data_IF_513583588838
#
_entry.id   IF_513583588838
#
_cell.length_a   1.000
_cell.length_b   1.000
_cell.length_c   1.000
_cell.angle_alpha   90.00
_cell.angle_beta   90.00
_cell.angle_gamma   90.00
#
_symmetry.space_group_name_H-M   'P 1'
#
loop_
_entity.id
_entity.type
_entity.pdbx_description
1 polymer ?
#
# COMPACT_ATOMS: atom_id res chain seq x y z
N UNK A 1 14.29 -16.55 10.92
CA UNK A 1 14.01 -15.34 11.54
C UNK A 1 13.83 -14.02 11.18
N UNK A 2 12.84 -13.11 11.04
CA UNK A 2 12.48 -12.13 11.17
C UNK A 2 12.13 -10.81 11.77
N UNK A 3 12.87 -9.96 12.08
CA UNK A 3 12.61 -8.94 12.88
C UNK A 3 12.43 -7.98 12.96
N UNK A 4 11.67 -6.80 13.37
CA UNK A 4 11.25 -5.30 12.99
C UNK A 4 11.10 -5.10 14.32
N UNK A 5 10.58 -3.63 13.96
CA UNK A 5 10.16 -2.49 14.85
C UNK A 5 8.98 -1.92 14.52
N UNK A 6 7.61 -1.57 15.54
CA UNK A 6 6.62 -0.55 14.99
C UNK A 6 6.71 0.80 15.97
N UNK A 7 6.15 1.63 15.31
CA UNK A 7 6.68 2.78 15.45
C UNK A 7 5.22 3.87 15.15
N UNK A 8 4.42 4.08 16.30
CA UNK A 8 3.31 4.84 16.24
C UNK A 8 3.80 6.35 15.45
N UNK A 9 3.38 6.71 14.47
CA UNK A 9 3.22 7.83 13.64
C UNK A 9 2.14 8.61 13.75
N UNK A 10 2.75 10.09 14.62
CA UNK A 10 1.36 10.34 15.47
C UNK A 10 1.05 11.54 14.34
N UNK A 11 1.62 12.15 13.31
CA UNK A 11 1.11 12.88 12.55
C UNK A 11 1.16 12.41 10.97
N UNK A 12 0.71 10.69 10.57
CA UNK A 12 0.45 10.33 9.83
C UNK A 12 1.16 11.01 8.36
N UNK A 13 2.52 11.16 8.74
CA UNK A 13 3.49 11.65 7.36
C UNK A 13 4.05 10.50 6.61
N UNK A 14 3.96 9.28 7.49
CA UNK A 14 4.75 7.95 6.89
C UNK A 14 6.14 8.15 7.05
N UNK A 15 6.60 8.51 8.69
CA UNK A 15 8.15 8.56 8.43
C UNK A 15 7.84 7.82 10.01
N UNK A 16 8.96 7.48 10.24
CA UNK A 16 9.76 8.06 12.08
C UNK A 16 9.98 9.21 12.15
N UNK A 17 9.68 9.65 13.07
CA UNK A 17 9.40 11.57 13.21
C UNK A 17 9.90 11.83 15.08
N UNK A 18 10.28 12.88 15.29
CA UNK A 18 11.14 13.10 16.76
C UNK A 18 9.77 12.97 17.66
N UNK A 19 8.44 13.24 17.49
CA UNK A 19 7.63 12.81 18.22
C UNK A 19 7.04 11.18 18.23
N UNK A 20 7.34 10.23 17.66
CA UNK A 20 6.86 9.41 16.61
C UNK A 20 7.40 7.91 18.44
N UNK A 21 7.11 6.89 18.79
CA UNK A 21 7.52 6.10 19.68
C UNK A 21 7.46 4.36 19.11
N UNK A 22 8.04 3.45 19.81
CA UNK A 22 7.32 2.25 19.76
C UNK A 22 6.40 2.05 20.63
N UNK A 23 5.80 1.05 19.35
CA UNK A 23 4.48 0.40 19.56
C UNK A 23 4.46 -0.91 21.03
N UNK A 24 3.79 -0.85 21.96
CA UNK A 24 4.05 -2.34 22.61
C UNK A 24 2.44 -2.95 22.62
N UNK A 25 2.39 -3.83 22.39
CA UNK A 25 1.45 -5.12 22.15
C UNK A 25 0.44 -4.93 20.91
N UNK A 26 1.22 -4.14 19.66
CA UNK A 26 0.78 -4.16 18.36
C UNK A 26 0.53 -5.21 17.89
N UNK A 27 -0.13 -6.24 17.21
CA UNK A 27 -0.10 -6.98 16.09
C UNK A 27 0.41 -6.95 15.09
N UNK A 28 1.63 -7.62 14.89
CA UNK A 28 1.95 -7.53 13.42
C UNK A 28 2.15 -8.76 12.45
N UNK A 29 1.55 -8.30 11.56
CA UNK A 29 1.17 -10.00 10.47
C UNK A 29 2.49 -9.90 8.94
N UNK A 30 3.17 -11.39 9.09
CA UNK A 30 3.65 -11.77 7.77
C UNK A 30 2.77 -12.39 6.68
N UNK A 31 3.07 -12.31 5.93
CA UNK A 31 2.12 -12.69 4.23
C UNK A 31 3.38 -13.30 3.54
N UNK A 32 3.40 -13.99 3.04
CA UNK A 32 4.00 -14.53 1.80
C UNK A 32 2.88 -14.71 0.72
N UNK A 33 3.14 -14.06 -0.35
CA UNK A 33 2.70 -14.19 -1.54
C UNK A 33 2.75 -15.34 -2.53
N UNK A 34 1.93 -16.11 -2.88
CA UNK A 34 2.26 -17.52 -3.82
C UNK A 34 2.36 -16.93 -5.19
N UNK A 35 2.50 -18.07 -6.25
CA UNK A 35 2.44 -18.21 -7.55
C UNK A 35 1.36 -17.30 -8.22
N UNK A 36 0.34 -17.52 -7.80
CA UNK A 36 -1.19 -17.29 -7.96
C UNK A 36 -1.83 -15.89 -7.48
N UNK A 37 -0.60 -15.49 -6.56
CA UNK A 37 -1.38 -13.94 -5.66
C UNK A 37 -2.15 -14.51 -4.35
N UNK A 38 -2.08 -15.90 -3.81
CA UNK A 38 -2.99 -15.79 -3.14
C UNK A 38 -1.86 -16.18 -1.86
N UNK A 39 -2.17 -15.82 -0.46
CA UNK A 39 -1.03 -15.91 0.26
C UNK A 39 -1.07 -17.62 0.74
N UNK A 40 0.09 -17.93 0.67
CA UNK A 40 0.58 -18.65 1.22
C UNK A 40 1.55 -19.44 2.48
N UNK A 41 1.88 -18.41 3.12
CA UNK A 41 2.24 -18.53 4.31
C UNK A 41 2.08 -17.15 5.16
N UNK A 42 1.30 -17.47 6.45
CA UNK A 42 1.13 -16.40 7.21
C UNK A 42 1.34 -16.42 8.56
N UNK A 43 2.16 -15.44 9.31
CA UNK A 43 2.34 -15.42 10.64
C UNK A 43 1.81 -14.28 11.01
N UNK A 44 1.84 -14.00 12.96
CA UNK A 44 1.27 -12.98 13.65
C UNK A 44 2.26 -13.19 14.92
N UNK A 45 2.81 -11.96 15.46
CA UNK A 45 3.81 -11.29 16.08
C UNK A 45 3.33 -10.36 16.94
N UNK A 46 3.23 -10.53 18.26
CA UNK A 46 3.02 -8.98 19.32
C UNK A 46 4.25 -8.27 19.40
N UNK A 47 4.09 -7.26 19.51
CA UNK A 47 5.16 -6.48 19.82
C UNK A 47 5.33 -6.06 21.31
N UNK A 48 6.80 -6.57 21.23
CA UNK A 48 7.34 -6.07 23.13
C UNK A 48 7.87 -4.76 23.80
N UNK A 49 7.62 -4.49 24.65
CA UNK A 49 7.44 -2.87 25.38
C UNK A 49 8.79 -1.88 24.39
N UNK A 50 9.93 -2.70 23.74
CA UNK A 50 10.37 -1.45 23.48
C UNK A 50 10.21 -1.26 21.46
N UNK A 51 8.84 -2.17 21.36
CA UNK A 51 8.17 -1.97 20.23
C UNK A 51 8.70 -3.23 18.85
N UNK A 52 9.39 -4.44 19.74
CA UNK A 52 10.48 -5.16 18.76
C UNK A 52 9.20 -6.49 18.52
N UNK A 53 9.34 -6.84 17.37
CA UNK A 53 8.64 -7.98 17.24
C UNK A 53 10.15 -8.96 16.75
N UNK A 54 9.55 -10.35 16.78
CA UNK A 54 10.68 -11.49 16.06
C UNK A 54 9.54 -12.28 15.96
N UNK A 55 9.58 -12.72 14.85
CA UNK A 55 8.95 -14.06 14.18
C UNK A 55 10.06 -15.23 13.76
N UNK A 56 10.08 -16.47 14.42
CA UNK A 56 10.88 -17.47 14.22
C UNK A 56 9.89 -18.71 13.46
N UNK A 57 10.73 -19.44 12.39
CA UNK A 57 10.57 -20.10 11.44
C UNK A 57 11.56 -21.60 11.54
N UNK A 58 10.78 -22.89 11.62
CA UNK A 58 12.10 -23.50 11.77
C UNK A 58 12.81 -23.78 9.64
N UNK A 59 14.01 -24.24 10.01
CA UNK A 59 14.62 -24.32 8.58
C UNK A 59 15.07 -23.01 8.27
N UNK A 60 15.20 -22.99 7.09
CA UNK A 60 15.74 -21.85 6.07
C UNK A 60 14.33 -21.72 4.66
N UNK A 61 12.88 -20.86 5.29
CA UNK A 61 12.75 -21.15 4.21
C UNK A 61 12.52 -19.62 3.53
N UNK A 62 12.50 -19.58 1.92
CA UNK A 62 12.86 -18.77 0.86
C UNK A 62 11.68 -17.97 1.58
N UNK A 63 12.25 -16.48 2.19
CA UNK A 63 11.18 -15.64 2.75
C UNK A 63 11.28 -14.02 1.78
N UNK A 64 12.00 -13.78 0.74
CA UNK A 64 12.09 -13.18 -0.33
C UNK A 64 11.19 -12.56 -0.96
N UNK A 65 9.86 -13.35 -1.04
CA UNK A 65 9.13 -12.72 -1.30
C UNK A 65 7.68 -11.88 -0.33
N UNK A 66 8.30 -11.97 0.57
CA UNK A 66 7.27 -11.89 1.98
C UNK A 66 7.05 -10.51 2.38
N UNK A 67 6.08 -10.12 3.49
CA UNK A 67 5.87 -8.41 3.72
C UNK A 67 5.27 -9.00 4.77
N UNK A 68 6.11 -7.85 5.87
CA UNK A 68 5.10 -7.70 7.05
C UNK A 68 4.13 -6.15 6.81
N UNK A 69 2.72 -6.40 7.84
CA UNK A 69 2.37 -4.86 8.11
C UNK A 69 2.30 -5.16 9.44
N UNK A 70 1.32 -3.77 10.02
CA UNK A 70 0.60 -4.11 11.00
C UNK A 70 -0.76 -4.42 11.14
N UNK A 71 -1.46 -5.13 12.01
CA UNK A 71 -2.49 -5.31 12.02
C UNK A 71 -3.72 -4.09 12.23
N UNK A 72 -4.44 -3.74 11.89
CA UNK A 72 -4.90 -2.13 11.74
C UNK A 72 -6.29 -3.01 13.09
N UNK A 73 -6.36 -2.61 14.10
CA UNK A 73 -7.69 -2.92 14.73
C UNK A 73 -7.41 -2.48 16.31
N UNK A 74 -7.01 -1.78 16.62
CA UNK A 74 -6.58 -1.06 18.19
C UNK A 74 -7.17 0.51 17.92
N UNK A 75 -7.51 0.87 19.28
CA UNK A 75 -7.49 2.41 19.69
C UNK A 75 -6.56 3.14 19.51
N UNK A 76 -6.44 4.21 19.82
CA UNK A 76 -5.03 5.59 19.55
C UNK A 76 -4.45 4.88 18.57
N UNK A 77 -3.10 4.79 18.76
CA UNK A 77 -2.21 4.69 17.11
C UNK A 77 -2.22 3.35 16.82
N UNK A 78 -3.31 2.46 17.06
CA UNK A 78 -3.15 1.44 16.82
C UNK A 78 -4.60 1.04 15.55
N UNK A 79 -4.93 2.58 15.17
CA UNK A 79 -6.49 2.65 14.60
C UNK A 79 -6.31 2.06 13.01
N UNK A 80 -5.19 2.53 12.44
CA UNK A 80 -4.75 2.02 11.36
C UNK A 80 -3.15 1.77 10.85
N UNK A 81 -3.34 0.72 9.83
CA UNK A 81 -1.65 -0.08 9.77
C UNK A 81 -1.60 1.23 8.44
N UNK A 82 -0.08 1.54 8.83
CA UNK A 82 0.46 2.12 7.51
C UNK A 82 0.97 0.94 6.53
N UNK A 83 1.66 1.54 5.68
CA UNK A 83 2.26 0.92 4.54
C UNK A 83 2.87 -0.76 4.56
N UNK A 84 2.43 -1.88 4.19
CA UNK A 84 3.66 -2.58 4.60
C UNK A 84 4.99 -2.57 4.03
N UNK A 85 5.90 -3.40 4.50
CA UNK A 85 6.78 -3.63 4.21
C UNK A 85 7.71 -5.06 3.81
N UNK A 86 8.81 -5.11 2.42
CA UNK A 86 8.49 -6.17 2.14
C UNK A 86 10.45 -6.82 3.05
N UNK A 87 10.66 -8.14 3.78
CA UNK A 87 11.67 -8.48 3.90
C UNK A 87 13.10 -8.32 3.81
N UNK A 88 14.26 -7.77 4.22
CA UNK A 88 15.26 -7.53 4.31
C UNK A 88 16.04 -9.06 4.82
N UNK A 89 17.11 -9.55 3.71
CA UNK A 89 17.90 -10.14 4.25
C UNK A 89 18.99 -9.76 4.71
N UNK A 90 19.49 -9.79 6.11
CA UNK A 90 20.65 -9.22 6.64
C UNK A 90 21.78 -10.90 6.78
N UNK A 91 21.25 -11.53 7.14
CA UNK A 91 22.57 -12.58 7.16
C UNK A 91 21.84 -14.24 6.75
N UNK A 92 22.91 -15.00 5.88
CA UNK A 92 22.32 -15.94 5.67
C UNK A 92 23.63 -16.68 5.92
N UNK A 93 23.64 -17.94 6.58
CA UNK A 93 24.63 -18.87 7.16
C UNK A 93 24.19 -19.95 7.78
N UNK A 94 24.99 -21.19 7.57
CA UNK A 94 24.83 -22.35 8.19
C UNK A 94 23.34 -22.92 8.56
N UNK A 95 22.67 -22.93 7.35
CA UNK A 95 21.30 -23.02 7.19
C UNK A 95 20.46 -21.98 8.10
N UNK A 96 21.09 -21.14 8.42
CA UNK A 96 20.13 -20.00 9.57
C UNK A 96 20.09 -18.78 8.48
N UNK A 97 18.57 -18.17 8.30
CA UNK A 97 18.34 -16.68 7.59
C UNK A 97 17.88 -15.93 9.14
N UNK A 98 18.15 -14.76 8.69
CA UNK A 98 17.99 -13.65 9.34
C UNK A 98 17.51 -12.33 8.51
N UNK A 99 15.79 -12.22 8.57
CA UNK A 99 15.32 -11.35 7.91
C UNK A 99 15.12 -9.67 9.02
N UNK A 100 15.64 -8.30 8.41
CA UNK A 100 15.25 -7.24 8.93
C UNK A 100 13.71 -6.82 8.20
N UNK A 101 13.42 -5.87 9.07
CA UNK A 101 12.18 -4.77 8.00
C UNK A 101 12.50 -3.26 8.22
N UNK A 102 12.13 -2.72 7.54
CA UNK A 102 12.37 -1.39 8.11
C UNK A 102 11.14 -0.96 8.84
N UNK A 103 11.13 -0.06 9.57
CA UNK A 103 10.41 0.16 10.53
C UNK A 103 8.58 0.22 10.16
N UNK A 104 8.05 -0.53 10.49
CA UNK A 104 6.58 -0.78 10.54
C UNK A 104 5.76 0.75 11.07
N UNK A 105 4.85 1.11 11.08
CA UNK A 105 4.26 2.34 11.44
C UNK A 105 2.54 1.75 11.61
N UNK A 106 2.29 2.20 12.56
CA UNK A 106 0.84 2.68 12.89
C UNK A 106 0.39 4.22 13.20
N UNK A 107 -0.95 4.15 13.15
CA UNK A 107 -1.30 5.08 12.87
C UNK A 107 -2.88 5.43 13.64
N UNK A 108 -2.40 7.12 14.32
CA UNK A 108 -3.78 7.50 15.07
C UNK A 108 -5.30 7.29 13.92
N UNK A 109 -6.42 7.20 14.56
CA UNK A 109 -7.56 7.69 13.69
C UNK A 109 -7.09 9.36 12.40
N UNK A 110 -7.38 9.92 13.77
CA UNK A 110 -6.76 11.43 13.12
C UNK A 110 -5.02 12.04 13.68
N UNK A 111 -4.34 12.20 13.20
CA UNK A 111 -3.16 13.42 13.12
C UNK A 111 -3.40 14.23 14.57
N UNK A 112 -2.17 13.90 15.32
CA UNK A 112 -2.18 14.73 16.76
C UNK A 112 -2.40 16.09 16.59
N UNK A 113 -2.92 17.03 17.62
CA UNK A 113 -3.00 18.26 17.08
C UNK A 113 -1.96 19.12 17.13
N UNK A 114 -1.20 18.95 17.72
CA UNK A 114 0.71 19.64 17.76
C UNK A 114 1.48 18.90 16.62
N UNK A 115 0.86 18.16 15.48
CA UNK A 115 1.90 17.77 13.98
C UNK A 115 1.56 19.22 13.39
N UNK A 116 2.41 19.41 12.36
CA UNK A 116 2.40 20.42 11.47
C UNK A 116 1.55 19.98 10.34
N UNK A 117 0.37 21.35 10.62
CA UNK A 117 -0.71 20.78 9.74
C UNK A 117 0.13 21.06 7.94
N UNK A 118 0.05 20.17 7.22
CA UNK A 118 0.46 20.68 6.00
C UNK A 118 -0.50 21.52 5.67
N UNK A 119 0.65 22.77 4.79
CA UNK A 119 0.17 23.62 4.28
C UNK A 119 -0.66 23.46 3.48
N UNK A 120 -1.82 23.12 2.92
CA UNK A 120 -2.38 23.30 1.77
C UNK A 120 -1.77 24.41 1.04
N UNK A 121 -1.48 24.40 -0.04
CA UNK A 121 -0.65 25.47 -0.64
C UNK A 121 -2.21 25.89 -1.67
N UNK A 122 -2.15 27.00 -1.17
CA UNK A 122 -3.71 27.35 -1.63
C UNK A 122 -3.53 26.71 -3.14
N UNK A 123 -5.15 25.77 -3.67
CA UNK A 123 -5.33 25.48 -5.16
C UNK A 123 -5.23 26.92 -5.39
N UNK A 124 -4.16 27.46 -6.57
CA UNK A 124 -4.48 28.08 -7.48
C UNK A 124 -5.40 27.76 -8.51
N UNK A 125 -6.66 28.92 -8.72
CA UNK A 125 -7.47 28.19 -9.30
C UNK A 125 -6.93 28.03 -10.83
N UNK A 126 -7.21 26.65 -11.60
CA UNK A 126 -6.89 26.76 -12.67
C UNK A 126 -6.76 27.83 -13.49
N UNK A 127 -5.75 28.07 -14.55
CA UNK A 127 -5.62 29.06 -15.16
C UNK A 127 -6.87 28.77 -16.30
N UNK A 128 -7.87 30.07 -16.98
CA UNK A 128 -8.95 30.03 -17.19
C UNK A 128 -8.82 29.30 -18.91
N UNK A 129 -9.21 28.42 -19.04
CA UNK A 129 -8.96 27.87 -20.78
C UNK A 129 -9.32 28.77 -22.05
N UNK A 130 -8.32 28.41 -22.88
CA UNK A 130 -8.82 29.16 -24.04
C UNK A 130 -9.63 28.96 -24.30
N UNK A 131 -10.35 30.37 -24.85
CA UNK A 131 -11.53 29.67 -25.49
C UNK A 131 -11.33 29.18 -26.62
N UNK A 132 -11.68 28.26 -27.20
CA UNK A 132 -11.78 27.67 -28.84
C UNK A 132 -12.61 28.32 -29.46
N UNK A 133 -12.79 28.75 -30.63
CA UNK A 133 -13.40 29.32 -31.48
C UNK A 133 -14.69 28.41 -31.84
N UNK A 134 -15.98 28.92 -32.06
CA UNK A 134 -16.92 28.00 -32.83
C UNK A 134 -16.78 27.38 -33.77
N UNK A 135 -16.62 26.12 -33.70
CA UNK A 135 -16.63 25.00 -35.05
C UNK A 135 -17.76 25.07 -36.18
N UNK A 136 -17.58 25.65 -37.47
CA UNK A 136 -18.62 26.10 -38.49
C UNK A 136 -19.25 24.64 -38.24
N UNK A 137 -20.84 25.07 -38.64
CA UNK A 137 -21.47 23.25 -38.87
C UNK A 137 -21.64 22.95 -40.32
N UNK A 138 -20.95 21.54 -40.22
CA UNK A 138 -21.15 20.88 -41.49
C UNK A 138 -22.37 20.61 -41.85
N UNK A 139 -22.81 20.88 -43.02
CA UNK A 139 -24.27 20.79 -43.93
C UNK A 139 -24.49 18.94 -43.99
N UNK A 140 -25.64 18.84 -43.60
CA UNK A 140 -26.45 17.56 -43.83
C UNK A 140 -26.00 16.66 -44.68
N UNK A 141 -25.65 15.39 -44.38
CA UNK A 141 -25.41 14.75 -45.34
C UNK A 141 -27.02 14.16 -46.52
N UNK A 142 -26.46 13.94 -47.71
CA UNK A 142 -28.10 13.75 -48.35
C UNK A 142 -28.52 11.94 -47.74
N UNK A 143 -29.43 11.13 -48.32
CA UNK A 143 -29.70 9.94 -47.80
C UNK A 143 -29.56 9.32 -49.51
N UNK A 144 -28.74 8.11 -48.95
CA UNK A 144 -28.21 7.14 -49.38
C UNK A 144 -29.15 6.18 -50.12
N UNK A 145 -29.23 5.49 -51.60
CA UNK A 145 -29.87 5.12 -52.22
C UNK A 145 -30.20 3.59 -51.26
N UNK A 146 -31.40 2.68 -51.26
CA UNK A 146 -31.03 1.56 -51.05
C UNK A 146 -30.75 0.63 -51.84
N UNK A 147 -29.67 -0.62 -52.14
CA UNK A 147 -29.68 -1.13 -53.54
C UNK A 147 -30.13 -2.90 -52.46
N UNK A 148 -31.06 -2.97 -53.17
CA UNK A 148 -31.83 -4.43 -52.74
C UNK A 148 -30.89 -5.38 -53.23
N UNK A 149 -30.95 -6.12 -52.00
CA UNK A 149 -30.53 -7.60 -52.43
C UNK A 149 -31.12 -8.67 -53.08
N UNK A 150 -30.38 -8.77 -53.79
CA UNK A 150 -31.42 -10.16 -54.62
C UNK A 150 -29.79 -11.29 -54.89
N UNK A 151 -30.88 -12.38 -53.67
CA UNK A 151 -30.49 -14.09 -53.65
C UNK A 151 -29.56 -14.37 -55.32
N UNK A 152 -28.35 -15.55 -55.06
CA UNK A 152 -27.89 -16.51 -55.55
C UNK A 152 -28.92 -17.05 -56.18
N UNK A 153 -28.62 -18.33 -57.12
CA UNK A 153 -28.44 -19.53 -57.08
C UNK A 153 -26.73 -20.44 -57.16
N UNK A 154 -26.62 -21.44 -56.52
CA UNK A 154 -25.63 -22.10 -56.78
C UNK A 154 -26.11 -23.07 -58.17
N UNK A 155 -24.99 -23.34 -58.93
CA UNK A 155 -24.51 -24.51 -59.51
C UNK A 155 -22.79 -24.42 -59.70
#
# INVERSE_FOLDING_TARGET
MVTGTVFCDQCKDGQVSLFDYPLYGIKVTMACPGSDGQVTMWREESTNWLGNYAMRFDGAPDLSSCYTQVSGSGQGCGAAAGPAKNLRLMFNMFDMEMYTVDPLLAQPAEPMPFCPRSAIAPAYPPPPAPLLPPMPQLPPLAPLPFLEASACPHQ
#
